data_IF_519013964948
#
_entry.id   IF_519013964948
#
_cell.length_a   1.000
_cell.length_b   1.000
_cell.length_c   1.000
_cell.angle_alpha   90.00
_cell.angle_beta   90.00
_cell.angle_gamma   90.00
#
_symmetry.space_group_name_H-M   'P 1'
#
loop_
_entity.id
_entity.type
_entity.pdbx_description
1 polymer ?
#
# COMPACT_ATOMS: atom_id res chain seq x y z
N UNK A 1 11.77 1.55 10.10
CA UNK A 1 10.02 1.26 10.83
C UNK A 1 11.13 0.68 12.04
N UNK A 2 9.99 1.47 12.91
CA UNK A 2 10.50 1.60 14.58
C UNK A 2 9.17 0.86 15.17
N UNK A 3 9.42 -0.03 16.53
CA UNK A 3 8.78 -1.05 17.08
C UNK A 3 8.98 -0.86 18.65
N UNK A 4 7.69 -0.31 19.22
CA UNK A 4 7.76 -0.14 20.56
C UNK A 4 6.52 -0.89 21.59
N UNK A 5 6.87 -1.85 22.37
CA UNK A 5 5.64 -2.43 22.89
C UNK A 5 4.59 -1.90 24.25
N UNK A 6 3.43 -1.78 24.29
CA UNK A 6 2.55 -1.59 24.91
C UNK A 6 2.99 -1.94 26.95
N UNK A 7 3.06 -1.00 27.60
CA UNK A 7 3.21 -1.14 28.68
C UNK A 7 4.59 -1.52 29.19
N UNK A 8 5.77 -1.83 28.41
CA UNK A 8 6.73 -2.31 28.75
C UNK A 8 7.81 -0.97 29.18
N UNK A 9 8.33 -1.30 30.09
CA UNK A 9 9.63 -0.26 30.76
C UNK A 9 11.20 -0.22 30.03
N UNK A 10 10.69 1.08 28.87
CA UNK A 10 12.23 1.22 28.54
C UNK A 10 13.25 2.51 29.39
N UNK A 11 14.28 2.38 29.11
CA UNK A 11 14.84 3.61 29.45
C UNK A 11 14.45 5.02 28.59
N UNK A 12 14.48 5.63 29.53
CA UNK A 12 14.40 7.28 29.05
C UNK A 12 15.23 7.92 27.72
N UNK A 13 16.57 7.33 27.92
CA UNK A 13 17.49 8.10 27.11
C UNK A 13 17.46 6.80 26.09
N UNK A 14 16.98 5.37 25.38
CA UNK A 14 16.75 4.74 24.33
C UNK A 14 16.13 5.16 23.73
N UNK A 15 14.52 5.95 23.82
CA UNK A 15 13.06 5.66 23.34
C UNK A 15 12.85 7.32 23.50
N UNK A 16 13.57 8.71 24.03
CA UNK A 16 13.28 9.81 23.84
C UNK A 16 13.25 9.97 22.45
N UNK A 17 14.12 10.25 21.49
CA UNK A 17 13.50 10.59 20.34
C UNK A 17 12.47 9.63 19.48
N UNK A 18 12.23 8.74 19.77
CA UNK A 18 11.21 7.92 19.38
C UNK A 18 10.19 8.32 19.84
N UNK A 19 9.78 8.40 21.21
CA UNK A 19 8.54 8.81 21.79
C UNK A 19 7.80 10.43 21.65
N UNK A 20 9.17 11.24 20.56
CA UNK A 20 8.78 12.35 20.19
C UNK A 20 7.12 12.49 20.06
N UNK A 21 6.07 13.24 20.23
CA UNK A 21 4.66 13.29 19.98
C UNK A 21 3.88 12.90 20.71
N UNK A 22 4.03 11.78 21.41
CA UNK A 22 3.32 11.23 22.17
C UNK A 22 3.47 11.27 23.79
N UNK A 23 2.27 10.96 24.26
CA UNK A 23 2.36 11.29 26.09
C UNK A 23 2.93 10.07 26.37
N UNK A 24 3.72 10.06 26.92
CA UNK A 24 4.13 8.63 27.79
C UNK A 24 4.33 9.10 29.01
N UNK A 25 4.46 7.52 30.05
CA UNK A 25 4.34 7.84 31.16
C UNK A 25 5.39 7.60 31.59
N UNK A 26 6.08 9.19 32.47
CA UNK A 26 7.89 8.66 33.16
C UNK A 26 7.79 7.83 34.41
N UNK A 27 8.70 7.25 35.23
CA UNK A 27 8.68 7.03 36.24
C UNK A 27 9.86 7.59 37.05
N UNK A 28 9.87 7.79 38.11
CA UNK A 28 10.44 8.12 39.33
C UNK A 28 12.34 7.86 39.02
N UNK A 29 12.50 6.15 38.46
CA UNK A 29 13.76 5.76 38.16
C UNK A 29 13.94 5.88 36.54
N UNK A 30 13.74 6.57 35.92
CA UNK A 30 14.21 7.51 34.69
C UNK A 30 13.61 6.11 33.60
N UNK A 31 12.58 5.36 34.06
CA UNK A 31 11.73 4.35 32.70
C UNK A 31 10.72 5.18 32.42
N UNK A 32 10.26 5.17 30.97
CA UNK A 32 8.54 5.18 30.43
C UNK A 32 8.62 4.03 29.64
N UNK A 33 6.78 3.91 29.77
CA UNK A 33 6.02 3.03 29.75
C UNK A 33 4.87 3.84 28.45
N UNK A 34 4.42 3.10 27.56
CA UNK A 34 3.17 3.59 26.88
C UNK A 34 2.17 2.99 26.87
N UNK A 35 1.02 3.50 26.96
CA UNK A 35 -0.37 2.72 27.06
C UNK A 35 -1.07 3.02 25.88
N UNK A 36 -0.47 2.70 24.88
CA UNK A 36 -1.44 3.01 23.78
C UNK A 36 -1.07 1.54 22.18
N UNK A 37 -2.31 1.81 22.18
CA UNK A 37 -1.58 0.63 20.52
C UNK A 37 -2.02 0.85 19.70
N UNK A 38 -0.87 0.85 18.73
CA UNK A 38 -1.48 1.66 17.15
C UNK A 38 0.17 1.76 16.55
N UNK A 39 -0.23 3.21 15.92
CA UNK A 39 0.88 3.65 15.20
C UNK A 39 0.83 5.03 15.30
N UNK A 40 1.86 5.34 14.95
CA UNK A 40 2.09 7.05 14.55
C UNK A 40 3.64 7.74 13.68
N UNK A 41 3.24 8.97 13.22
CA UNK A 41 4.32 9.37 12.71
C UNK A 41 5.23 10.01 13.12
N UNK A 42 6.50 9.84 13.51
CA UNK A 42 7.44 10.33 14.33
C UNK A 42 7.90 11.56 13.79
N UNK A 43 7.50 12.72 13.94
CA UNK A 43 8.14 14.22 12.69
C UNK A 43 10.02 14.69 13.57
N UNK A 44 10.44 14.02 14.03
CA UNK A 44 11.95 14.56 14.73
C UNK A 44 12.52 13.20 14.01
N UNK A 45 12.19 12.13 13.91
CA UNK A 45 13.33 10.76 13.00
C UNK A 45 12.77 10.36 11.42
N UNK A 46 11.08 11.01 10.57
CA UNK A 46 10.62 11.34 10.17
C UNK A 46 10.76 9.49 9.63
N UNK A 47 10.01 8.76 10.62
CA UNK A 47 10.01 7.47 10.74
C UNK A 47 8.43 7.10 11.53
N UNK A 48 7.48 6.23 10.89
CA UNK A 48 6.69 5.43 11.60
C UNK A 48 7.34 4.38 12.68
N UNK A 49 6.23 4.64 13.96
CA UNK A 49 6.61 3.97 15.03
C UNK A 49 5.38 3.24 15.42
N UNK A 50 5.53 1.67 15.40
CA UNK A 50 4.60 1.09 15.61
C UNK A 50 4.67 0.48 17.28
N UNK A 51 3.43 0.48 17.99
CA UNK A 51 3.34 0.50 19.42
C UNK A 51 2.42 -1.33 19.29
N UNK A 52 2.62 -2.11 19.56
CA UNK A 52 2.62 -3.26 19.54
C UNK A 52 1.94 -3.68 20.87
N UNK A 53 0.77 -4.40 20.84
CA UNK A 53 0.39 -4.76 22.41
C UNK A 53 0.91 -5.87 23.11
N UNK A 54 1.35 -5.88 24.36
CA UNK A 54 1.85 -6.27 25.39
C UNK A 54 1.75 -7.75 25.52
N UNK A 55 1.03 -8.59 24.52
CA UNK A 55 0.79 -9.94 24.63
C UNK A 55 1.71 -10.60 23.65
N UNK A 56 2.30 -9.73 22.77
CA UNK A 56 2.83 -10.81 22.00
C UNK A 56 5.04 -10.72 23.16
N UNK A 57 4.64 -9.93 24.46
CA UNK A 57 5.46 -10.61 25.47
C UNK A 57 5.24 -11.87 26.11
N UNK A 58 6.18 -12.95 25.93
CA UNK A 58 6.11 -14.25 26.34
C UNK A 58 7.26 -14.05 27.14
N UNK A 59 6.89 -15.20 28.44
CA UNK A 59 7.83 -15.40 29.24
C UNK A 59 9.19 -16.38 28.64
N UNK A 60 10.14 -16.12 28.92
CA UNK A 60 11.57 -17.69 28.70
C UNK A 60 11.34 -18.44 28.64
N UNK A 61 10.57 -19.45 27.50
CA UNK A 61 10.65 -20.73 27.98
C UNK A 61 11.43 -21.95 28.06
N UNK A 62 13.04 -20.90 28.07
CA UNK A 62 14.30 -21.50 28.32
C UNK A 62 15.49 -22.00 29.42
N UNK A 63 14.76 -21.02 30.53
CA UNK A 63 15.81 -21.00 31.91
C UNK A 63 14.91 -20.72 33.04
N UNK A 64 15.48 -21.20 34.51
CA UNK A 64 15.21 -21.16 35.52
C UNK A 64 15.32 -19.37 36.20
N UNK A 65 15.40 -18.99 34.93
CA UNK A 65 15.95 -17.21 36.21
C UNK A 65 14.48 -16.21 35.51
N UNK A 66 14.23 -15.56 36.02
CA UNK A 66 13.15 -14.10 36.15
C UNK A 66 11.89 -13.91 34.57
N UNK A 67 10.92 -14.28 34.95
CA UNK A 67 10.11 -13.47 33.71
C UNK A 67 10.42 -12.60 32.62
N UNK A 68 11.32 -13.29 31.46
CA UNK A 68 11.72 -12.24 30.60
C UNK A 68 10.47 -12.05 29.71
N UNK A 69 10.39 -10.39 30.01
CA UNK A 69 9.66 -10.14 28.41
C UNK A 69 10.06 -10.38 27.41
N UNK A 70 9.63 -11.26 26.70
CA UNK A 70 10.73 -11.30 25.47
C UNK A 70 9.91 -11.37 24.39
N UNK A 71 9.73 -10.72 23.16
CA UNK A 71 9.13 -10.77 21.97
C UNK A 71 9.32 -11.86 21.57
N UNK A 72 8.35 -12.40 21.22
CA UNK A 72 8.60 -14.12 20.34
C UNK A 72 8.99 -14.98 21.10
N UNK A 73 8.90 -14.89 22.71
CA UNK A 73 10.13 -15.46 23.51
C UNK A 73 11.68 -15.34 23.05
N UNK A 74 12.01 -14.39 22.23
CA UNK A 74 13.41 -14.71 21.54
C UNK A 74 14.11 -13.44 21.80
N UNK A 75 13.45 -12.36 21.69
CA UNK A 75 13.86 -10.98 21.45
C UNK A 75 13.79 -10.31 22.53
N UNK A 76 14.87 -9.20 23.09
CA UNK A 76 13.97 -8.27 23.89
C UNK A 76 13.61 -7.08 23.08
N UNK A 77 12.91 -6.51 24.20
CA UNK A 77 11.90 -4.98 23.31
C UNK A 77 12.73 -3.80 22.66
N UNK A 78 14.28 -4.36 23.62
CA UNK A 78 14.69 -3.11 22.96
C UNK A 78 15.97 -3.21 21.80
N UNK A 79 16.19 -4.62 21.43
CA UNK A 79 16.89 -5.02 20.12
C UNK A 79 15.73 -5.27 18.92
N UNK A 80 14.78 -4.60 19.15
CA UNK A 80 14.06 -4.66 18.32
C UNK A 80 13.27 -3.27 17.60
N UNK A 81 14.11 -2.23 18.57
CA UNK A 81 13.21 -0.88 18.77
C UNK A 81 13.44 -0.22 17.35
N UNK A 82 14.78 -0.76 16.20
CA UNK A 82 15.01 -0.01 14.62
C UNK A 82 15.47 -1.04 13.92
N UNK A 83 14.18 -1.66 13.53
CA UNK A 83 14.55 -2.64 12.41
C UNK A 83 15.17 -2.35 11.28
N UNK A 84 15.06 -0.84 10.80
CA UNK A 84 16.41 -0.51 9.92
C UNK A 84 17.75 -0.48 10.06
N UNK A 85 18.12 -0.26 11.10
CA UNK A 85 19.17 -0.33 11.68
C UNK A 85 20.19 -1.88 11.82
N UNK A 86 19.14 -2.32 12.25
CA UNK A 86 19.39 -4.10 12.42
C UNK A 86 17.84 -5.01 12.70
N UNK A 87 17.82 -5.64 11.86
CA UNK A 87 16.79 -6.65 11.93
C UNK A 87 17.32 -8.11 12.17
N UNK A 88 16.24 -8.10 13.92
CA UNK A 88 16.89 -9.28 14.36
C UNK A 88 15.89 -10.86 13.75
N UNK A 89 14.81 -10.00 13.94
CA UNK A 89 13.48 -10.93 13.52
C UNK A 89 13.68 -12.17 11.91
N UNK A 90 13.73 -12.66 11.89
CA UNK A 90 13.29 -14.12 10.66
C UNK A 90 12.22 -13.47 10.09
N UNK A 91 11.94 -13.87 8.36
CA UNK A 91 11.57 -13.66 7.47
C UNK A 91 9.81 -13.82 7.76
N UNK A 92 9.65 -14.90 8.54
CA UNK A 92 8.37 -14.86 9.22
C UNK A 92 7.83 -14.30 10.03
N UNK A 93 8.46 -14.09 11.36
CA UNK A 93 8.34 -12.94 12.32
C UNK A 93 7.86 -11.42 11.88
N UNK A 94 8.58 -11.26 11.14
CA UNK A 94 8.63 -9.53 10.49
C UNK A 94 7.31 -9.48 9.37
N UNK A 95 7.26 -10.49 8.77
CA UNK A 95 5.51 -10.96 8.01
C UNK A 95 4.67 -10.86 9.18
N UNK A 96 4.58 -11.29 10.20
CA UNK A 96 3.75 -11.12 11.29
C UNK A 96 3.63 -10.07 11.60
N UNK A 97 4.34 -9.56 12.00
CA UNK A 97 4.37 -8.07 12.77
C UNK A 97 4.03 -7.31 11.65
N UNK A 98 4.30 -7.10 9.96
CA UNK A 98 3.74 -6.20 9.30
C UNK A 98 2.14 -6.64 9.20
N UNK A 99 1.91 -7.68 9.26
CA UNK A 99 0.30 -7.98 8.49
C UNK A 99 -0.44 -7.62 9.97
N UNK A 100 -0.01 -8.03 11.55
CA UNK A 100 -0.62 -7.54 12.55
C UNK A 100 -0.61 -6.04 12.83
N UNK A 101 0.44 -5.10 12.31
CA UNK A 101 0.14 -3.58 12.14
C UNK A 101 -0.80 -3.34 11.72
N UNK A 102 -0.77 -4.06 10.36
CA UNK A 102 -2.24 -3.97 9.14
C UNK A 102 -3.61 -4.12 10.53
N UNK A 103 -3.88 -5.07 10.38
CA UNK A 103 -4.85 -5.49 11.40
C UNK A 103 -5.15 -4.57 12.50
N UNK A 104 -4.11 -3.96 13.28
CA UNK A 104 -4.59 -3.09 14.44
C UNK A 104 -4.90 -1.94 13.86
N UNK A 105 -4.35 -1.67 13.08
CA UNK A 105 -5.21 -0.36 11.92
C UNK A 105 -6.49 -0.21 11.77
N UNK A 106 -6.69 -1.41 10.84
CA UNK A 106 -8.17 -1.72 10.42
C UNK A 106 -8.99 -1.64 11.54
N UNK A 107 -8.81 -2.29 12.50
CA UNK A 107 -9.30 -2.77 14.10
C UNK A 107 -9.66 -1.53 14.24
N UNK A 108 -8.89 -0.01 14.06
CA UNK A 108 -8.60 0.91 14.85
C UNK A 108 -10.05 1.76 14.11
N UNK A 109 -9.69 1.80 12.47
CA UNK A 109 -10.77 2.21 11.97
C UNK A 109 -11.89 1.88 12.03
N UNK A 110 -12.45 0.46 11.76
CA UNK A 110 -13.60 0.08 11.94
C UNK A 110 -14.31 0.33 12.87
N UNK A 111 -13.47 0.28 14.18
CA UNK A 111 -13.94 0.54 15.58
C UNK A 111 -14.45 2.31 15.83
N UNK A 112 -13.62 3.28 14.95
CA UNK A 112 -13.93 4.48 15.06
C UNK A 112 -15.24 4.95 14.38
N UNK A 113 -15.13 3.88 12.90
CA UNK A 113 -16.19 4.50 11.79
C UNK A 113 -17.87 3.87 12.44
N UNK A 114 -17.60 3.15 13.09
CA UNK A 114 -19.01 2.42 14.03
C UNK A 114 -19.33 3.70 14.52
N UNK A 115 -21.04 3.71 14.33
CA UNK A 115 -21.85 5.47 15.32
C UNK A 115 -22.08 4.58 16.27
N UNK A 116 -21.85 3.81 16.74
CA UNK A 116 -21.77 3.01 18.25
C UNK A 116 -20.82 3.14 19.37
N UNK A 117 -19.86 3.18 18.52
CA UNK A 117 -19.05 3.09 19.59
C UNK A 117 -18.27 3.88 20.82
N UNK A 118 -17.51 4.15 21.42
CA UNK A 118 -17.11 5.22 22.39
C UNK A 118 -15.52 5.33 21.74
N UNK A 119 -16.12 6.74 20.66
CA UNK A 119 -14.92 6.84 20.15
C UNK A 119 -13.24 7.87 21.03
N UNK A 120 -13.78 8.01 21.68
CA UNK A 120 -12.93 8.99 23.50
C UNK A 120 -11.76 7.66 23.44
N UNK A 121 -11.84 6.39 23.37
CA UNK A 121 -10.85 5.81 23.68
C UNK A 121 -9.70 5.65 22.30
N UNK A 122 -9.83 6.30 21.02
CA UNK A 122 -9.02 6.21 20.00
C UNK A 122 -8.75 7.92 20.24
N UNK A 123 -6.95 7.68 20.58
CA UNK A 123 -6.24 8.69 20.26
C UNK A 123 -6.15 8.76 18.67
N UNK A 124 -6.44 9.87 18.36
CA UNK A 124 -6.10 10.13 16.50
C UNK A 124 -5.64 11.41 16.92
N UNK A 125 -4.32 11.58 16.83
CA UNK A 125 -3.59 12.21 16.32
C UNK A 125 -3.32 12.35 14.62
N UNK A 126 -4.12 13.40 14.22
CA UNK A 126 -4.07 13.76 12.50
C UNK A 126 -2.33 13.26 12.47
N UNK A 127 -2.14 12.06 11.73
CA UNK A 127 -0.92 12.35 11.10
C UNK A 127 -0.67 13.17 9.80
N UNK A 128 0.33 14.24 10.44
CA UNK A 128 0.60 15.43 9.66
C UNK A 128 0.86 14.39 8.70
N UNK A 129 0.15 14.30 7.23
CA UNK A 129 0.23 13.81 5.74
C UNK A 129 1.49 14.46 5.61
N UNK A 130 2.90 14.11 5.77
CA UNK A 130 3.89 14.46 5.03
C UNK A 130 3.71 14.80 3.54
N UNK A 131 3.79 16.00 2.68
CA UNK A 131 3.09 16.55 1.92
C UNK A 131 2.77 15.79 0.67
N UNK A 132 1.54 15.72 -0.20
CA UNK A 132 1.15 15.66 -1.81
C UNK A 132 2.65 15.34 -2.39
N UNK A 133 3.76 15.07 -2.07
CA UNK A 133 4.74 15.46 -3.45
C UNK A 133 5.71 14.04 -3.44
N UNK A 134 6.52 13.88 -4.90
CA UNK A 134 7.27 13.14 -5.41
C UNK A 134 8.18 12.46 -4.21
N UNK A 135 8.31 12.84 -3.38
CA UNK A 135 9.30 12.74 -1.90
C UNK A 135 8.63 11.87 -1.00
N UNK A 136 7.41 11.53 -0.51
CA UNK A 136 6.88 10.73 0.00
C UNK A 136 7.88 9.29 0.28
N UNK A 137 8.50 8.83 1.19
CA UNK A 137 9.05 7.44 1.16
C UNK A 137 8.23 7.47 1.92
N UNK A 138 7.38 6.06 1.56
CA UNK A 138 6.90 5.25 1.90
C UNK A 138 7.38 4.36 3.32
N UNK A 139 7.44 4.45 4.17
CA UNK A 139 8.32 4.03 4.95
C UNK A 139 7.92 2.52 5.57
N UNK A 140 6.87 2.00 5.79
CA UNK A 140 6.25 1.46 5.85
C UNK A 140 5.44 0.27 5.17
N UNK A 141 5.17 -1.06 5.45
CA UNK A 141 3.88 -1.46 4.70
C UNK A 141 2.44 -1.33 4.60
N UNK A 142 2.04 -0.67 5.72
CA UNK A 142 1.26 0.04 5.62
C UNK A 142 0.74 1.45 5.12
N UNK A 143 1.77 2.24 5.36
CA UNK A 143 1.61 3.35 4.29
C UNK A 143 1.96 3.26 2.95
N UNK A 144 2.22 2.12 2.32
CA UNK A 144 1.92 1.44 0.82
C UNK A 144 0.94 1.13 0.59
N UNK A 145 0.20 0.38 1.38
CA UNK A 145 -1.51 -0.27 1.33
C UNK A 145 -2.58 1.19 1.58
N UNK A 146 -2.31 2.29 2.60
CA UNK A 146 -2.69 3.34 2.34
C UNK A 146 -2.89 4.26 1.56
N UNK A 147 -1.33 4.51 0.92
CA UNK A 147 -1.01 5.35 -0.31
C UNK A 147 -1.88 4.44 -1.53
N UNK A 148 -2.07 3.23 -1.78
CA UNK A 148 -2.73 2.83 -2.86
C UNK A 148 -4.09 2.79 -2.58
N UNK A 149 -4.39 3.05 -1.53
CA UNK A 149 -6.52 3.41 -1.46
C UNK A 149 -6.76 4.56 -1.46
N UNK A 150 -6.12 5.42 -0.96
CA UNK A 150 -6.11 6.83 -1.27
C UNK A 150 -5.81 6.87 -2.34
N UNK A 151 -4.91 6.65 -3.71
CA UNK A 151 -4.24 7.25 -4.86
C UNK A 151 -5.89 6.44 -5.83
N UNK A 152 -6.34 5.42 -5.45
CA UNK A 152 -7.95 5.17 -6.26
C UNK A 152 -9.07 6.07 -5.87
N UNK A 153 -8.96 6.24 -4.44
CA UNK A 153 -10.10 7.47 -4.03
C UNK A 153 -10.11 8.98 -4.58
N UNK A 154 -8.67 8.88 -4.55
CA UNK A 154 -8.07 10.68 -5.37
C UNK A 154 -8.23 10.61 -6.90
N UNK A 155 -7.90 9.63 -7.54
CA UNK A 155 -7.51 9.82 -9.28
C UNK A 155 -8.61 9.44 -9.60
N UNK A 156 -10.17 8.69 -9.32
CA UNK A 156 -10.67 8.62 -9.88
C UNK A 156 -11.03 8.57 -11.49
N UNK A 157 -11.43 9.93 -11.31
CA UNK A 157 -10.95 10.91 -13.31
C UNK A 157 -9.82 10.43 -14.38
N UNK A 158 -8.85 10.16 -13.39
CA UNK A 158 -7.92 9.67 -14.03
C UNK A 158 -8.23 8.41 -14.73
N UNK A 159 -8.68 7.51 -13.61
CA UNK A 159 -9.08 6.00 -14.60
C UNK A 159 -9.98 6.13 -15.59
N UNK A 160 -11.29 7.13 -15.08
CA UNK A 160 -12.04 7.18 -16.03
C UNK A 160 -11.74 7.69 -17.70
N UNK A 161 -10.78 8.65 -17.41
CA UNK A 161 -10.25 9.16 -19.05
C UNK A 161 -9.40 8.23 -19.56
N UNK A 162 -8.71 7.35 -18.95
CA UNK A 162 -8.03 6.50 -19.40
C UNK A 162 -8.76 5.29 -20.09
N UNK A 163 -10.13 4.90 -19.51
CA UNK A 163 -11.17 3.70 -20.23
C UNK A 163 -11.86 4.46 -21.11
N UNK A 164 -12.02 5.88 -21.29
CA UNK A 164 -12.78 6.97 -22.06
C UNK A 164 -11.76 6.79 -23.49
N UNK A 165 -10.18 7.06 -23.02
CA UNK A 165 -9.67 7.26 -24.36
C UNK A 165 -9.76 5.73 -25.04
N UNK A 166 -9.21 4.59 -24.06
CA UNK A 166 -9.26 3.38 -24.72
C UNK A 166 -10.24 3.03 -25.61
N UNK A 167 -11.79 3.22 -24.98
CA UNK A 167 -12.88 3.19 -25.76
C UNK A 167 -13.57 3.84 -27.17
N UNK A 168 -12.89 4.97 -26.94
CA UNK A 168 -13.06 6.24 -27.88
C UNK A 168 -11.95 5.75 -29.53
N UNK A 169 -10.82 4.92 -29.06
CA UNK A 169 -10.39 4.48 -30.42
C UNK A 169 -10.59 3.17 -31.06
N UNK A 170 -11.29 2.50 -30.44
CA UNK A 170 -12.14 1.27 -30.63
C UNK A 170 -12.95 1.37 -32.18
N UNK A 171 -12.46 0.52 -33.19
CA UNK A 171 -13.01 0.74 -34.64
C UNK A 171 -13.56 2.10 -35.41
N UNK A 172 -12.62 2.59 -35.21
CA UNK A 172 -12.12 3.93 -35.83
C UNK A 172 -11.80 3.28 -37.38
N UNK A 173 -12.65 3.89 -38.45
CA UNK A 173 -11.70 3.55 -40.00
C UNK A 173 -10.83 4.65 -40.05
N UNK A 174 -9.61 3.97 -40.30
CA UNK A 174 -8.21 4.45 -40.81
C UNK A 174 -8.64 4.45 -42.08
N UNK A 175 -8.86 5.76 -41.79
CA UNK A 175 -9.28 6.40 -43.81
C UNK A 175 -7.85 5.97 -44.86
N UNK A 176 -6.56 6.71 -43.97
CA UNK A 176 -5.81 6.78 -44.78
C UNK A 176 -5.45 5.09 -45.36
N UNK A 177 -5.24 4.15 -44.46
CA UNK A 177 -4.86 2.79 -44.74
C UNK A 177 -5.96 1.88 -45.72
N UNK A 178 -7.53 2.57 -45.71
CA UNK A 178 -8.09 2.29 -46.40
C UNK A 178 -8.47 2.88 -48.04
N UNK A 179 -7.75 3.73 -47.97
CA UNK A 179 -7.50 4.47 -49.19
C UNK A 179 -6.66 3.83 -49.59
N UNK A 180 -5.60 3.54 -49.02
CA UNK A 180 -4.19 3.12 -49.55
C UNK A 180 -4.32 1.39 -50.40
N UNK A 181 -5.00 0.67 -49.53
CA UNK A 181 -5.33 -0.56 -50.13
C UNK A 181 -6.81 -0.92 -50.44
N UNK A 182 -7.49 -0.02 -51.06
CA UNK A 182 -8.30 -0.51 -51.75
C UNK A 182 -9.13 0.45 -52.44
N UNK A 183 -9.30 0.57 -53.92
CA UNK A 183 -9.56 1.24 -54.85
C UNK A 183 -11.28 1.55 -54.00
N UNK A 184 -11.56 2.75 -54.79
CA UNK A 184 -12.72 3.03 -54.10
C UNK A 184 -13.84 2.86 -55.23
N UNK A 185 -15.24 2.59 -55.34
CA UNK A 185 -16.07 2.11 -55.94
C UNK A 185 -17.14 3.74 -55.66
N UNK A 186 -17.25 4.58 -57.26
CA UNK A 186 -17.76 5.49 -57.27
C UNK A 186 -19.02 5.33 -57.86
N UNK A 187 -19.90 5.67 -56.48
CA UNK A 187 -21.71 5.67 -57.12
C UNK A 187 -22.15 7.39 -56.61
N UNK A 188 -23.01 8.03 -57.51
CA UNK A 188 -23.63 9.21 -57.19
C UNK A 188 -22.51 10.27 -57.02
N UNK A 189 -21.52 10.26 -57.75
CA UNK A 189 -20.27 10.96 -57.60
C UNK A 189 -19.76 11.05 -55.68
N UNK A 190 -19.84 10.02 -55.09
CA UNK A 190 -19.25 9.91 -53.89
C UNK A 190 -18.19 8.61 -53.47
N UNK A 191 -17.18 8.22 -53.34
CA UNK A 191 -16.45 7.27 -52.83
C UNK A 191 -17.05 6.35 -52.42
N UNK A 192 -17.09 5.65 -52.64
CA UNK A 192 -17.92 4.11 -51.69
C UNK A 192 -17.14 3.03 -51.12
N UNK A 193 -16.48 2.66 -49.91
CA UNK A 193 -15.63 2.00 -49.60
C UNK A 193 -16.27 0.54 -48.82
N UNK A 194 -15.97 -0.71 -49.62
CA UNK A 194 -16.71 -2.23 -48.90
C UNK A 194 -16.14 -2.69 -47.45
N UNK A 195 -15.01 -2.49 -47.58
CA UNK A 195 -13.97 -3.07 -46.71
C UNK A 195 -13.02 -2.22 -45.70
N UNK A 196 -13.65 -1.45 -44.76
CA UNK A 196 -12.65 -0.46 -44.30
C UNK A 196 -11.61 -1.14 -43.52
N UNK A 197 -10.67 -0.36 -43.44
CA UNK A 197 -9.42 -0.95 -42.66
C UNK A 197 -9.34 -0.26 -41.15
N UNK A 198 -10.24 -0.96 -40.19
CA UNK A 198 -10.41 -0.33 -39.07
C UNK A 198 -8.77 -0.39 -38.10
N UNK A 199 -8.78 0.53 -37.05
CA UNK A 199 -7.87 0.43 -36.17
C UNK A 199 -7.90 -0.27 -35.37
N UNK A 200 -6.89 -1.74 -35.04
CA UNK A 200 -6.76 -2.95 -34.47
C UNK A 200 -6.63 -2.26 -33.05
N UNK A 201 -7.04 -2.80 -32.10
CA UNK A 201 -6.76 -2.84 -30.42
C UNK A 201 -5.21 -3.18 -30.20
N UNK A 202 -4.50 -1.69 -30.17
CA UNK A 202 -3.09 -2.22 -30.28
C UNK A 202 -3.30 -2.46 -28.33
N UNK A 203 -2.12 -3.31 -27.65
CA UNK A 203 -2.02 -3.34 -26.21
C UNK A 203 -1.76 -2.61 -25.55
N UNK A 204 -2.68 -1.97 -24.79
CA UNK A 204 -2.50 -0.69 -24.22
C UNK A 204 -2.09 -1.10 -23.15
N UNK A 205 -0.48 -0.41 -22.67
CA UNK A 205 -0.27 -0.30 -21.23
C UNK A 205 -0.64 -0.06 -20.24
N UNK A 206 -1.13 1.26 -20.36
CA UNK A 206 -1.89 1.54 -19.53
C UNK A 206 -3.25 1.12 -19.00
N UNK A 207 -3.78 -0.19 -20.13
CA UNK A 207 -5.03 -0.67 -19.39
C UNK A 207 -4.57 -2.03 -18.64
N UNK A 208 -3.01 -2.64 -18.97
CA UNK A 208 -2.11 -3.40 -18.17
C UNK A 208 -1.75 -3.07 -17.06
N UNK A 209 -1.69 -1.32 -16.61
CA UNK A 209 -1.05 -0.71 -15.53
C UNK A 209 -2.32 -0.75 -14.62
N UNK A 210 -3.37 -0.35 -15.33
CA UNK A 210 -4.46 -0.79 -14.10
C UNK A 210 -5.22 -1.33 -14.12
N UNK A 211 -5.31 -2.74 -14.85
CA UNK A 211 -5.50 -4.40 -14.84
C UNK A 211 -4.71 -4.82 -13.07
N UNK A 212 -3.51 -4.45 -13.46
CA UNK A 212 -3.00 -4.59 -12.14
C UNK A 212 -2.71 -4.03 -10.91
N UNK A 213 -3.02 -2.97 -11.08
CA UNK A 213 -3.47 -1.65 -9.78
C UNK A 213 -4.45 -2.43 -9.11
N UNK A 214 -6.05 -2.72 -9.81
CA UNK A 214 -6.97 -3.01 -9.34
C UNK A 214 -7.34 -4.48 -9.16
N UNK A 215 -6.05 -5.43 -9.58
CA UNK A 215 -5.70 -6.70 -9.08
C UNK A 215 -5.14 -6.46 -7.55
N UNK A 216 -3.91 -5.61 -7.28
CA UNK A 216 -3.68 -5.26 -5.95
C UNK A 216 -4.76 -5.05 -5.01
N UNK A 217 -5.59 -3.38 -5.43
CA UNK A 217 -7.16 -3.53 -4.59
C UNK A 217 -7.57 -4.38 -4.12
N UNK A 218 -8.17 -5.65 -4.96
CA UNK A 218 -8.76 -6.07 -5.23
C UNK A 218 -7.97 -7.63 -3.68
N UNK A 219 -6.79 -7.51 -4.17
CA UNK A 219 -6.08 -8.35 -3.07
C UNK A 219 -6.18 -7.98 -2.00
N UNK A 220 -5.93 -6.40 -1.63
CA UNK A 220 -5.87 -5.85 -0.10
C UNK A 220 -6.90 -6.19 0.59
N UNK A 221 -8.39 -5.67 -0.57
CA UNK A 221 -9.82 -6.13 -0.07
C UNK A 221 -9.95 -7.33 0.45
N UNK A 222 -9.40 -8.75 -0.13
CA UNK A 222 -10.02 -9.63 0.18
C UNK A 222 -8.82 -10.06 1.92
N UNK A 223 -7.45 -9.45 1.60
CA UNK A 223 -6.95 -10.03 2.50
C UNK A 223 -6.97 -9.20 3.92
N UNK A 224 -6.75 -7.99 4.16
CA UNK A 224 -6.86 -7.37 5.14
C UNK A 224 -8.54 -6.75 5.26
N UNK A 225 -9.54 -6.52 4.64
CA UNK A 225 -10.27 -6.13 4.67
C UNK A 225 -10.69 -4.54 4.18
N UNK A 226 -10.19 -3.94 3.23
CA UNK A 226 -10.06 -3.07 2.85
C UNK A 226 -10.98 -2.72 1.83
N UNK A 227 -11.80 -1.45 2.35
CA UNK A 227 -12.70 -1.37 0.77
C UNK A 227 -12.21 -1.11 -0.88
N UNK A 228 -12.54 -1.68 -1.56
CA UNK A 228 -12.36 -2.27 -2.88
C UNK A 228 -12.86 -1.07 -3.62
N UNK A 229 -12.17 0.06 -3.64
CA UNK A 229 -12.35 1.41 -4.52
C UNK A 229 -12.08 0.83 -6.60
N UNK A 230 -13.12 0.06 -6.52
CA UNK A 230 -12.87 -0.68 -7.95
C UNK A 230 -13.81 0.11 -8.81
N UNK A 231 -13.57 1.03 -9.73
CA UNK A 231 -14.25 2.28 -10.54
C UNK A 231 -14.39 1.50 -11.73
N UNK A 232 -14.04 0.43 -11.84
CA UNK A 232 -13.97 0.04 -13.83
C UNK A 232 -13.89 -1.32 -13.50
N UNK A 233 -14.56 -2.29 -14.47
CA UNK A 233 -14.39 -3.50 -14.68
C UNK A 233 -13.69 -3.93 -15.34
N UNK A 234 -12.40 -4.35 -15.02
CA UNK A 234 -11.29 -4.79 -15.84
C UNK A 234 -11.31 -6.46 -15.34
N UNK A 235 -10.49 -7.17 -16.44
CA UNK A 235 -10.34 -8.85 -15.80
C UNK A 235 -9.41 -9.20 -14.73
N UNK A 236 -9.86 -9.03 -13.58
CA UNK A 236 -8.74 -8.98 -12.25
C UNK A 236 -7.71 -10.60 -12.84
N UNK A 237 -6.86 -9.89 -12.21
CA UNK A 237 -5.89 -10.96 -11.65
C UNK A 237 -5.93 -11.81 -10.64
N UNK A 238 -6.30 -12.86 -10.09
CA UNK A 238 -7.01 -13.40 -8.48
C UNK A 238 -6.49 -15.03 -8.85
N UNK A 239 -6.51 -15.70 -7.43
CA UNK A 239 -6.06 -16.74 -6.77
C UNK A 239 -4.46 -17.07 -7.13
N UNK A 240 -3.92 -18.36 -8.07
CA UNK A 240 -2.76 -18.51 -8.20
C UNK A 240 -2.11 -17.79 -8.97
N UNK A 241 -2.41 -16.79 -9.83
CA UNK A 241 -1.95 -16.07 -10.86
C UNK A 241 -1.23 -14.74 -9.84
N UNK A 242 -2.34 -14.11 -8.84
CA UNK A 242 -1.94 -13.29 -8.43
C UNK A 242 -0.62 -13.62 -7.11
N UNK A 243 -0.88 -14.55 -6.52
CA UNK A 243 0.53 -15.39 -6.30
C UNK A 243 1.27 -15.21 -6.75
N UNK A 244 1.94 -15.70 -7.92
CA UNK A 244 2.72 -15.81 -8.61
C UNK A 244 3.58 -13.68 -9.03
N UNK A 245 1.78 -13.10 -9.35
CA UNK A 245 2.84 -11.72 -9.07
C UNK A 245 3.69 -11.50 -7.42
N UNK A 246 3.02 -11.69 -6.54
CA UNK A 246 3.67 -11.26 -4.95
C UNK A 246 4.84 -12.28 -5.22
N UNK A 247 4.88 -13.38 -5.62
CA UNK A 247 6.50 -13.91 -5.94
C UNK A 247 7.47 -13.25 -6.52
N UNK A 248 7.16 -12.12 -7.00
CA UNK A 248 8.26 -11.58 -7.23
C UNK A 248 8.18 -11.31 -9.08
N UNK A 249 6.92 -11.56 -9.71
CA UNK A 249 6.45 -11.75 -10.47
C UNK A 249 5.66 -10.15 -11.40
N UNK A 250 5.41 -9.32 -10.15
CA UNK A 250 5.17 -8.07 -9.94
C UNK A 250 5.93 -7.15 -10.38
N UNK A 251 7.25 -6.98 -9.60
CA UNK A 251 8.01 -6.42 -10.27
C UNK A 251 9.00 -6.14 -11.43
N UNK A 252 8.79 -7.98 -12.17
CA UNK A 252 9.33 -8.32 -13.31
C UNK A 252 8.54 -7.19 -14.27
N UNK A 253 7.05 -7.60 -14.46
CA UNK A 253 6.22 -7.24 -15.05
C UNK A 253 5.98 -5.81 -15.09
N UNK A 254 5.88 -4.76 -13.95
CA UNK A 254 6.03 -3.92 -13.85
C UNK A 254 7.66 -2.90 -14.32
N UNK A 255 8.58 -3.18 -14.23
CA UNK A 255 10.01 -2.99 -14.81
C UNK A 255 9.65 -3.07 -16.59
N UNK A 256 9.24 -4.34 -16.79
CA UNK A 256 9.01 -4.69 -18.52
C UNK A 256 8.11 -3.49 -19.42
N UNK A 257 6.97 -2.95 -18.57
CA UNK A 257 6.20 -1.76 -18.97
C UNK A 257 6.28 -0.24 -18.38
N UNK A 258 7.63 0.04 -17.63
CA UNK A 258 7.70 1.11 -17.23
C UNK A 258 8.29 2.27 -18.00
N UNK A 259 8.85 2.34 -19.53
CA UNK A 259 9.24 3.30 -20.27
C UNK A 259 8.27 3.21 -21.00
N UNK A 260 6.98 3.02 -20.89
CA UNK A 260 5.42 3.44 -22.47
C UNK A 260 4.62 3.89 -21.25
N UNK A 261 4.85 4.87 -20.14
CA UNK A 261 3.85 6.09 -19.63
C UNK A 261 4.39 7.19 -19.92
N UNK A 262 2.84 7.77 -20.18
CA UNK A 262 3.13 9.64 -20.67
C UNK A 262 2.71 10.56 -19.47
N UNK A 263 1.71 10.05 -18.45
CA UNK A 263 1.48 10.91 -17.52
C UNK A 263 2.22 10.72 -16.46
N UNK A 264 2.49 12.42 -15.55
CA UNK A 264 3.22 11.86 -14.74
C UNK A 264 2.15 11.05 -13.30
N UNK A 265 1.08 11.21 -14.04
CA UNK A 265 0.18 10.18 -12.74
C UNK A 265 0.61 8.71 -12.71
N UNK A 266 0.26 8.09 -14.01
CA UNK A 266 0.99 6.82 -14.82
C UNK A 266 1.92 6.73 -13.72
N UNK A 267 2.98 6.92 -13.93
CA UNK A 267 4.23 6.99 -13.31
C UNK A 267 4.51 6.97 -11.85
N UNK A 268 3.62 8.16 -10.99
CA UNK A 268 3.19 7.71 -9.72
C UNK A 268 2.87 6.70 -9.38
N UNK A 269 1.51 6.08 -9.94
CA UNK A 269 0.88 5.02 -9.72
C UNK A 269 1.70 3.55 -9.88
N UNK A 270 2.49 3.75 -11.05
CA UNK A 270 3.54 2.83 -11.15
C UNK A 270 4.89 2.65 -10.00
N UNK A 271 5.28 3.95 -9.38
CA UNK A 271 5.90 3.87 -8.57
C UNK A 271 5.23 3.26 -6.96
N UNK A 272 4.05 3.63 -6.80
CA UNK A 272 4.03 2.87 -5.74
C UNK A 272 2.85 1.17 -5.33
N UNK A 273 2.66 0.99 -7.24
CA UNK A 273 2.68 -0.61 -7.05
C UNK A 273 4.12 -1.72 -7.13
N UNK A 274 5.43 -0.55 -7.92
CA UNK A 274 6.69 -1.27 -7.13
C UNK A 274 7.12 -1.06 -6.24
N UNK A 275 6.51 -0.31 -4.97
CA UNK A 275 7.15 -0.55 -3.64
C UNK A 275 6.05 -1.39 -3.11
N UNK A 276 5.20 -1.66 -3.98
CA UNK A 276 4.15 -2.74 -3.30
C UNK A 276 4.45 -4.50 -3.07
N UNK A 277 4.73 -4.45 -4.68
CA UNK A 277 5.65 -5.82 -4.94
C UNK A 277 7.24 -6.26 -4.30
#
# INVERSE_FOLDING_TARGET
>A
MRILIEEYQYNVTDVKDTLYGIDALENVEGKVSVHYVGYYYNTLQRDCVFILPKVLLMDDKSKDSKKANLVFGKYRPEEILDLDEHNPLTKEERDFVYKFAVWIYRAIVVYKDDKQSDTGIVYHKRIQQVGSGRRRRSNTYLDILLTLIRFAKENQSFFFYIVKNMHSGLNKINWTRTIAKQPAIIQENSPIYLNPANKKRQINFDEELLVIFFSILNYIGDKYGFTKNICVQFPLIKGQKFEAYLNGYGCTRLRQIKYKYFSDKAIELWEIMLCFF
#
